data_IF_800502312845
#
_entry.id   IF_800502312845
#
_cell.length_a   1.000
_cell.length_b   1.000
_cell.length_c   1.000
_cell.angle_alpha   90.00
_cell.angle_beta   90.00
_cell.angle_gamma   90.00
#
_symmetry.space_group_name_H-M   'P 1'
#
loop_
_entity.id
_entity.type
_entity.pdbx_description
1 polymer ?
#
# COMPACT_ATOMS: atom_id res chain seq x y z
N UNK A 1 -8.58 -14.12 -5.29
CA UNK A 1 -9.90 -13.02 -5.41
C UNK A 1 -9.70 -11.63 -4.53
N UNK A 2 -9.30 -10.54 -4.74
CA UNK A 2 -8.86 -9.67 -3.71
C UNK A 2 -10.21 -8.88 -3.39
N UNK A 3 -10.43 -8.35 -1.98
CA UNK A 3 -11.42 -7.63 -1.68
C UNK A 3 -12.27 -6.54 -2.74
N UNK A 4 -11.46 -5.84 -3.00
CA UNK A 4 -11.78 -4.60 -4.38
C UNK A 4 -11.27 -4.33 -5.65
N UNK A 5 -10.42 -5.69 -5.53
CA UNK A 5 -8.65 -5.68 -6.95
C UNK A 5 -8.98 -7.02 -6.76
N UNK A 6 -8.57 -7.30 -8.40
CA UNK A 6 -8.07 -8.75 -9.14
C UNK A 6 -6.51 -8.15 -9.79
N UNK A 7 -6.08 -9.30 -10.01
CA UNK A 7 -4.33 -9.26 -10.49
C UNK A 7 -5.16 -10.73 -11.78
N UNK A 8 -4.53 -10.35 -12.91
CA UNK A 8 -4.12 -11.11 -13.72
C UNK A 8 -2.50 -10.71 -13.51
N UNK A 9 -1.54 -11.69 -14.42
CA UNK A 9 -0.39 -12.21 -14.25
C UNK A 9 0.01 -12.42 -15.83
N UNK A 10 0.58 -11.29 -16.00
CA UNK A 10 0.99 -11.90 -17.72
C UNK A 10 2.70 -12.23 -17.89
N UNK A 11 3.37 -11.92 -17.27
CA UNK A 11 4.80 -12.20 -16.80
C UNK A 11 4.98 -12.35 -15.39
N UNK A 12 5.47 -13.58 -15.03
CA UNK A 12 6.26 -13.66 -13.09
C UNK A 12 7.55 -13.02 -13.03
N UNK A 13 7.26 -12.01 -12.52
CA UNK A 13 8.53 -11.47 -11.45
C UNK A 13 9.84 -12.75 -11.65
N UNK A 14 10.76 -12.49 -11.28
CA UNK A 14 12.10 -13.44 -10.93
C UNK A 14 13.00 -12.92 -10.09
N UNK A 15 13.77 -13.15 -9.57
CA UNK A 15 14.58 -12.24 -8.63
C UNK A 15 15.32 -11.33 -9.38
N UNK A 16 15.73 -11.41 -10.49
CA UNK A 16 16.44 -10.31 -11.32
C UNK A 16 15.60 -9.79 -12.17
N UNK A 17 14.17 -9.86 -12.36
CA UNK A 17 13.18 -9.03 -13.56
C UNK A 17 12.34 -9.03 -13.13
N UNK A 18 11.18 -8.07 -13.31
CA UNK A 18 10.33 -7.51 -12.74
C UNK A 18 9.14 -8.25 -13.90
N UNK A 19 8.24 -8.53 -13.30
CA UNK A 19 6.85 -9.19 -14.09
C UNK A 19 6.03 -7.99 -14.89
N UNK A 20 4.69 -8.50 -15.35
CA UNK A 20 3.84 -8.16 -16.00
C UNK A 20 2.33 -7.88 -14.96
N UNK A 21 1.59 -7.15 -15.01
CA UNK A 21 0.30 -7.75 -14.86
C UNK A 21 -0.80 -6.66 -14.67
N UNK A 22 -2.18 -7.06 -14.47
CA UNK A 22 -3.39 -6.01 -14.54
C UNK A 22 -4.08 -5.97 -13.53
N UNK A 23 -4.27 -5.14 -13.00
CA UNK A 23 -5.13 -5.27 -12.12
C UNK A 23 -6.11 -4.74 -12.41
N UNK A 24 -7.63 -5.42 -12.12
CA UNK A 24 -8.77 -5.12 -12.49
C UNK A 24 -9.46 -4.37 -10.95
N UNK A 25 -9.53 -2.99 -11.27
CA UNK A 25 -10.42 -2.48 -9.95
C UNK A 25 -12.54 -2.42 -10.51
N UNK A 26 -12.93 -3.60 -9.37
CA UNK A 26 -13.96 -3.89 -9.04
C UNK A 26 -14.75 -2.73 -8.57
N UNK A 27 -16.38 -3.01 -8.78
CA UNK A 27 -17.09 -2.11 -7.76
C UNK A 27 -17.62 -2.95 -6.63
N UNK A 28 -17.05 -3.94 -6.19
CA UNK A 28 -17.21 -4.71 -4.91
C UNK A 28 -16.42 -3.56 -4.10
N UNK A 29 -16.88 -3.51 -2.85
CA UNK A 29 -16.51 -2.68 -1.60
C UNK A 29 -16.24 -3.62 0.19
N UNK A 30 -15.64 -3.32 0.80
CA UNK A 30 -15.27 -3.97 1.86
C UNK A 30 -15.49 -2.54 3.26
N UNK A 31 -15.92 -3.40 4.05
CA UNK A 31 -16.28 -2.50 5.47
C UNK A 31 -16.17 -3.70 6.58
N UNK A 32 -14.79 -2.99 7.64
CA UNK A 32 -14.51 -3.75 8.42
C UNK A 32 -13.96 -5.00 8.58
N UNK A 33 -12.82 -5.01 7.38
CA UNK A 33 -12.57 -6.04 6.60
C UNK A 33 -13.48 -7.39 6.74
N UNK A 34 -14.65 -7.03 6.16
CA UNK A 34 -15.62 -8.48 6.04
C UNK A 34 -15.40 -9.32 4.88
N UNK A 35 -14.61 -8.79 3.76
CA UNK A 35 -14.74 -9.00 2.73
C UNK A 35 -15.61 -8.22 1.64
N UNK A 36 -16.38 -8.89 0.53
CA UNK A 36 -16.99 -8.26 -0.30
C UNK A 36 -18.49 -8.05 0.32
N UNK A 37 -19.06 -7.08 0.39
CA UNK A 37 -20.12 -6.53 0.68
C UNK A 37 -21.16 -7.20 -0.75
N UNK A 38 -22.44 -7.60 0.20
CA UNK A 38 -23.49 -8.05 -1.17
C UNK A 38 -23.84 -6.81 -2.47
N UNK A 39 -23.45 -5.83 -1.76
CA UNK A 39 -24.51 -4.82 -3.47
C UNK A 39 -22.74 -4.89 -3.73
N UNK A 40 -23.12 -3.38 -5.00
CA UNK A 40 -21.94 -2.95 -5.98
C UNK A 40 -22.08 -1.61 -5.80
N UNK A 41 -20.82 -0.99 -5.78
CA UNK A 41 -21.43 0.94 -6.40
C UNK A 41 -21.10 0.78 -8.13
N UNK A 42 -21.93 1.42 -8.23
CA UNK A 42 -21.48 0.97 -10.17
C UNK A 42 -20.73 2.41 -10.18
N UNK A 43 -20.11 2.17 -11.27
CA UNK A 43 -18.37 2.75 -11.84
C UNK A 43 -17.65 3.04 -10.37
N UNK A 44 -17.27 2.29 -9.28
CA UNK A 44 -16.40 2.49 -8.20
C UNK A 44 -14.97 2.10 -8.95
N UNK A 45 -15.11 0.76 -9.48
CA UNK A 45 -14.07 0.37 -10.25
C UNK A 45 -13.16 1.32 -11.48
N UNK A 46 -13.90 1.88 -12.12
CA UNK A 46 -13.57 2.75 -13.21
C UNK A 46 -13.04 4.01 -12.44
N UNK A 47 -14.20 4.71 -11.83
CA UNK A 47 -13.45 5.86 -10.97
C UNK A 47 -12.48 5.43 -10.59
N UNK A 48 -11.97 4.60 -9.73
CA UNK A 48 -10.59 4.71 -8.21
C UNK A 48 -9.86 4.35 -9.74
N UNK A 49 -9.80 3.18 -10.60
CA UNK A 49 -8.49 3.17 -11.50
C UNK A 49 -8.12 3.95 -12.17
N UNK A 50 -9.24 5.16 -12.46
CA UNK A 50 -8.49 6.63 -13.21
C UNK A 50 -7.79 7.52 -12.23
N UNK A 51 -8.55 7.36 -10.65
CA UNK A 51 -7.55 7.74 -9.43
C UNK A 51 -6.19 8.16 -9.38
N UNK A 52 -6.27 6.60 -9.51
CA UNK A 52 -4.85 5.93 -9.41
C UNK A 52 -3.80 5.89 -10.61
N UNK A 53 -4.49 6.07 -11.82
CA UNK A 53 -3.70 6.51 -13.19
C UNK A 53 -3.63 8.02 -12.71
N UNK A 54 -4.23 8.90 -12.64
CA UNK A 54 -4.02 10.25 -12.30
C UNK A 54 -3.01 10.53 -11.06
N UNK A 55 -2.49 9.61 -9.77
CA UNK A 55 -1.21 10.27 -9.09
C UNK A 55 -0.45 9.11 -9.57
N UNK A 56 -0.10 8.34 -10.26
CA UNK A 56 0.96 7.52 -10.88
C UNK A 56 1.65 9.08 -11.66
N UNK A 57 1.02 9.18 -13.00
CA UNK A 57 1.21 10.29 -13.63
C UNK A 57 1.77 11.75 -13.13
N UNK A 58 1.17 11.50 -12.38
CA UNK A 58 1.51 13.07 -11.46
C UNK A 58 2.93 12.66 -10.75
N UNK A 59 3.09 11.63 -9.72
CA UNK A 59 4.60 11.11 -9.14
C UNK A 59 5.98 10.69 -10.83
N UNK A 60 5.32 10.85 -11.39
CA UNK A 60 6.67 10.41 -12.74
C UNK A 60 6.80 11.59 -13.02
N UNK A 61 5.49 12.75 -13.48
CA UNK A 61 6.49 13.76 -13.60
C UNK A 61 6.40 14.75 -12.86
N UNK A 62 6.78 14.18 -11.65
CA UNK A 62 7.77 14.88 -10.09
C UNK A 62 9.09 13.98 -10.15
N UNK A 63 9.40 12.82 -10.83
CA UNK A 63 10.52 11.82 -11.07
C UNK A 63 10.67 10.90 -10.08
N UNK A 64 9.24 10.63 -9.00
CA UNK A 64 8.97 9.47 -8.40
C UNK A 64 8.66 8.45 -9.29
N UNK A 65 9.95 7.09 -9.53
CA UNK A 65 9.56 6.07 -9.87
C UNK A 65 7.98 4.95 -9.16
N UNK A 66 7.45 4.53 -10.10
CA UNK A 66 6.28 3.91 -10.09
C UNK A 66 6.08 2.49 -10.48
N UNK A 67 5.26 1.56 -10.30
CA UNK A 67 5.16 0.75 -11.13
C UNK A 67 4.22 0.52 -12.23
N UNK A 68 3.91 1.67 -12.67
CA UNK A 68 2.19 1.65 -13.36
C UNK A 68 2.69 1.96 -15.01
N UNK A 69 2.03 1.45 -15.98
CA UNK A 69 2.40 1.31 -17.49
C UNK A 69 1.25 2.08 -17.83
N UNK A 70 0.42 2.50 -17.02
CA UNK A 70 -1.45 3.15 -17.88
C UNK A 70 -2.14 2.17 -17.73
N UNK A 71 -3.52 2.94 -18.07
CA UNK A 71 -4.74 2.47 -17.98
C UNK A 71 -5.24 1.28 -19.12
N UNK A 72 -5.48 0.23 -19.14
CA UNK A 72 -5.98 -0.55 -20.38
C UNK A 72 -7.27 -0.02 -21.06
N UNK A 73 -6.53 0.72 -22.69
CA UNK A 73 -7.31 0.81 -23.30
C UNK A 73 -7.29 0.32 -24.36
N UNK A 74 -8.10 -0.58 -25.45
CA UNK A 74 -8.38 -1.58 -26.54
C UNK A 74 -7.06 -2.31 -26.31
N UNK A 75 -6.91 -2.78 -25.36
CA UNK A 75 -6.07 -4.21 -24.84
C UNK A 75 -4.78 -3.47 -24.54
N UNK A 76 -4.30 -2.33 -24.66
CA UNK A 76 -3.01 -1.92 -24.44
C UNK A 76 -3.01 -0.64 -23.51
N UNK A 77 -1.44 -0.41 -22.61
CA UNK A 77 -2.07 0.36 -21.77
C UNK A 77 -1.49 1.68 -22.58
N UNK A 78 -1.98 3.04 -21.84
CA UNK A 78 -2.33 4.18 -22.17
C UNK A 78 -2.25 4.90 -21.09
N UNK A 79 -1.49 6.29 -21.30
CA UNK A 79 -2.14 7.41 -20.40
C UNK A 79 -3.48 7.64 -20.69
N UNK A 80 -3.32 8.58 -19.60
CA UNK A 80 -5.33 9.36 -19.41
C UNK A 80 -5.48 10.00 -20.45
N UNK A 81 -4.69 10.93 -21.18
CA UNK A 81 -4.21 11.90 -22.43
C UNK A 81 -5.06 10.88 -23.69
N UNK A 82 -4.55 9.77 -23.84
CA UNK A 82 -4.42 8.69 -24.80
C UNK A 82 -6.16 7.91 -24.78
N UNK A 83 -6.64 8.06 -23.60
CA UNK A 83 -7.94 7.32 -23.90
C UNK A 83 -9.93 8.53 -23.96
N UNK A 84 -10.45 7.90 -24.21
CA UNK A 84 -11.31 9.02 -24.67
C UNK A 84 -12.81 7.93 -23.83
N UNK A 85 -12.34 6.57 -22.85
CA UNK A 85 -13.39 6.08 -22.57
C UNK A 85 -12.50 5.85 -20.76
N UNK A 86 -13.43 6.12 -20.03
CA UNK A 86 -12.91 5.29 -18.36
C UNK A 86 -12.77 3.78 -18.75
N UNK A 87 -11.54 3.34 -17.76
CA UNK A 87 -10.72 2.05 -17.81
C UNK A 87 -11.12 1.46 -16.21
N UNK A 88 -11.90 0.55 -16.03
CA UNK A 88 -11.61 -0.57 -14.70
C UNK A 88 -10.15 -1.14 -14.56
N UNK A 89 -8.95 -1.13 -15.83
CA UNK A 89 -8.26 -2.03 -15.49
C UNK A 89 -7.17 -0.88 -15.96
N UNK A 90 -5.67 -1.48 -15.27
CA UNK A 90 -4.62 -0.87 -15.11
C UNK A 90 -3.13 -1.78 -15.53
N UNK A 91 -2.29 -1.65 -16.12
CA UNK A 91 -1.47 -2.68 -16.66
C UNK A 91 0.00 -1.91 -15.32
N UNK A 92 -0.03 -2.65 -14.20
CA UNK A 92 1.65 -2.69 -13.74
C UNK A 92 2.79 -3.24 -14.20
N UNK A 93 3.95 -3.12 -13.38
CA UNK A 93 4.82 -4.26 -13.01
C UNK A 93 4.56 -4.84 -11.42
N UNK A 94 4.97 -5.64 -11.82
CA UNK A 94 5.13 -6.73 -10.66
C UNK A 94 6.57 -6.68 -10.01
N UNK A 95 6.69 -7.28 -8.74
CA UNK A 95 8.22 -7.93 -7.95
C UNK A 95 7.51 -8.99 -7.05
N UNK A 96 8.40 -9.08 -7.18
CA UNK A 96 7.74 -10.85 -6.23
C UNK A 96 7.33 -10.58 -4.63
N UNK A 97 6.55 -11.23 -4.38
CA UNK A 97 5.90 -11.76 -3.13
C UNK A 97 6.65 -12.33 -2.16
N UNK A 98 7.34 -11.90 -1.27
CA UNK A 98 8.14 -12.60 -0.11
C UNK A 98 7.11 -12.80 1.29
N UNK A 99 6.33 -14.05 0.78
CA UNK A 99 5.79 -13.81 2.37
C UNK A 99 7.03 -14.67 3.71
N UNK A 100 5.99 -14.14 4.91
CA UNK A 100 7.19 -13.88 6.44
C UNK A 100 6.22 -15.65 6.10
N UNK A 101 7.11 -16.47 7.11
CA UNK A 101 6.89 -17.93 7.44
C UNK A 101 5.72 -17.95 8.90
N UNK A 102 5.31 -18.75 9.56
CA UNK A 102 4.56 -18.23 10.88
C UNK A 102 5.71 -18.96 11.99
N UNK A 103 5.77 -18.68 12.59
CA UNK A 103 6.27 -18.89 13.49
C UNK A 103 5.57 -19.04 15.22
N UNK A 104 6.02 -19.75 16.17
CA UNK A 104 5.59 -19.91 17.42
C UNK A 104 4.77 -18.13 18.09
N UNK A 105 6.01 -17.40 17.71
CA UNK A 105 5.77 -15.96 18.60
C UNK A 105 5.51 -14.84 17.79
N UNK A 106 4.69 -15.47 15.87
CA UNK A 106 4.21 -14.31 15.28
C UNK A 106 4.62 -14.92 13.79
N UNK A 107 5.34 -14.40 13.15
CA UNK A 107 5.60 -14.13 11.38
C UNK A 107 7.22 -13.77 11.69
N UNK A 108 8.11 -15.01 10.72
CA UNK A 108 9.78 -15.06 10.74
C UNK A 108 10.06 -14.22 8.98
N UNK A 109 10.63 -13.06 9.56
CA UNK A 109 10.96 -12.29 8.15
C UNK A 109 12.42 -12.88 7.45
N UNK A 110 12.88 -14.01 8.34
CA UNK A 110 14.32 -14.34 7.52
C UNK A 110 14.36 -14.58 6.33
N UNK A 111 13.27 -14.61 5.31
CA UNK A 111 13.50 -15.11 3.69
C UNK A 111 14.08 -13.47 3.38
N UNK A 112 13.64 -12.79 3.87
CA UNK A 112 13.88 -10.94 3.21
C UNK A 112 15.20 -10.99 3.59
N UNK A 113 16.46 -11.81 4.13
CA UNK A 113 17.73 -11.16 4.44
C UNK A 113 18.31 -11.87 3.19
N UNK A 114 19.00 -10.86 2.75
CA UNK A 114 19.95 -11.33 1.65
C UNK A 114 19.34 -10.94 0.41
N UNK A 115 17.87 -10.36 0.80
CA UNK A 115 17.50 -10.09 -0.75
C UNK A 115 17.76 -9.05 -1.30
N UNK A 116 18.06 -8.88 -2.22
CA UNK A 116 18.71 -7.61 -3.23
C UNK A 116 17.38 -7.07 -4.35
N UNK A 117 16.29 -6.25 -3.97
CA UNK A 117 15.87 -5.66 -5.25
C UNK A 117 14.29 -6.78 -5.32
N UNK A 118 13.82 -6.05 -5.96
CA UNK A 118 12.37 -6.47 -7.14
C UNK A 118 11.78 -7.92 -6.26
N UNK A 119 11.15 -6.99 -4.97
CA UNK A 119 10.65 -7.87 -4.09
C UNK A 119 9.44 -6.22 -4.09
N UNK A 120 8.18 -6.95 -2.67
CA UNK A 120 7.70 -5.99 -1.85
C UNK A 120 7.88 -5.92 -1.09
N UNK A 121 8.05 -4.69 -0.24
CA UNK A 121 8.64 -4.10 0.97
C UNK A 121 7.70 -4.80 1.60
N UNK A 122 7.87 -5.93 2.75
CA UNK A 122 6.47 -6.11 3.91
C UNK A 122 5.89 -4.92 4.25
N UNK A 123 6.01 -3.68 4.21
CA UNK A 123 5.49 -2.76 4.79
C UNK A 123 4.42 -1.68 4.32
N UNK A 124 3.21 -1.51 5.08
CA UNK A 124 2.55 -0.60 4.79
C UNK A 124 2.64 0.96 5.99
N UNK A 125 3.32 1.90 4.69
CA UNK A 125 3.63 3.10 5.04
C UNK A 125 2.13 3.54 5.38
N UNK A 126 2.18 4.37 6.25
CA UNK A 126 0.92 5.31 6.47
C UNK A 126 1.05 6.84 6.72
N UNK A 127 0.47 7.76 5.92
CA UNK A 127 0.57 9.31 6.07
C UNK A 127 -0.40 10.04 6.72
N UNK A 128 -0.37 10.86 7.67
CA UNK A 128 -1.30 11.26 8.42
C UNK A 128 -1.24 12.80 8.36
N UNK A 129 -2.14 13.67 7.86
CA UNK A 129 -2.28 15.28 7.68
C UNK A 129 -2.98 15.72 8.75
N UNK A 130 -4.22 14.81 9.36
CA UNK A 130 -4.72 14.86 10.80
C UNK A 130 -5.01 13.77 11.10
N UNK A 131 -5.45 13.77 12.33
CA UNK A 131 -6.02 12.39 13.01
C UNK A 131 -8.04 12.33 13.37
N UNK A 132 -8.98 12.44 12.59
CA UNK A 132 -10.30 11.61 12.75
C UNK A 132 -10.46 11.41 13.94
N UNK A 133 -11.92 11.65 15.04
CA UNK A 133 -11.77 10.83 15.64
C UNK A 133 -11.63 9.30 16.05
N UNK A 134 -12.01 8.59 14.64
CA UNK A 134 -12.11 7.04 14.57
C UNK A 134 -10.34 6.91 14.13
N UNK A 135 -9.56 7.31 14.49
CA UNK A 135 -8.31 7.29 14.48
C UNK A 135 -7.85 6.60 14.92
N UNK A 136 -6.95 4.75 14.56
CA UNK A 136 -5.98 4.15 15.79
C UNK A 136 -5.14 4.86 16.44
N UNK A 137 -4.88 5.51 16.51
CA UNK A 137 -3.71 6.36 16.96
C UNK A 137 -4.30 6.79 18.86
N UNK A 138 -5.29 7.56 18.72
CA UNK A 138 -6.14 7.59 20.19
C UNK A 138 -6.35 6.42 20.65
N UNK A 139 -6.73 5.03 20.10
CA UNK A 139 -6.98 4.06 20.93
C UNK A 139 -5.81 3.23 21.33
N UNK A 140 -4.31 3.48 20.92
CA UNK A 140 -2.95 3.13 20.88
C UNK A 140 -2.65 4.02 22.00
N UNK A 141 -2.83 5.03 21.75
CA UNK A 141 -1.81 6.51 22.91
C UNK A 141 -2.83 6.27 24.36
N UNK A 142 -3.82 5.83 24.28
CA UNK A 142 -4.77 5.24 25.27
C UNK A 142 -4.55 4.41 25.76
N UNK A 143 -3.92 3.16 25.36
CA UNK A 143 -3.51 1.85 25.90
C UNK A 143 -1.78 1.49 25.72
N UNK A 144 -0.95 2.89 25.85
CA UNK A 144 0.24 2.61 26.19
C UNK A 144 1.24 2.23 25.31
N UNK A 145 0.24 2.10 24.08
CA UNK A 145 0.78 1.17 23.37
C UNK A 145 1.80 2.08 21.86
N UNK A 146 1.71 3.23 21.55
CA UNK A 146 2.08 4.43 21.23
C UNK A 146 2.42 5.63 22.22
N UNK A 147 3.52 6.58 21.81
CA UNK A 147 3.60 7.35 22.46
C UNK A 147 3.59 8.57 21.34
N UNK A 148 3.06 9.91 22.00
CA UNK A 148 3.25 11.15 21.06
C UNK A 148 4.53 11.26 20.30
N UNK A 149 5.79 10.68 20.88
CA UNK A 149 7.33 10.54 20.44
C UNK A 149 7.36 9.93 19.14
N UNK A 150 6.96 8.52 19.06
CA UNK A 150 6.83 8.12 18.38
C UNK A 150 6.46 8.29 16.92
N UNK A 151 5.69 9.40 16.96
CA UNK A 151 4.60 10.26 15.71
C UNK A 151 5.52 11.52 15.10
N UNK A 152 6.59 11.68 16.39
CA UNK A 152 7.06 12.92 16.02
C UNK A 152 6.28 14.37 16.93
N UNK A 153 5.64 13.71 17.46
CA UNK A 153 5.01 14.72 18.38
C UNK A 153 5.05 15.12 20.15
N UNK A 154 5.51 16.50 20.46
CA UNK A 154 5.53 16.84 21.61
C UNK A 154 4.98 17.05 22.59
N UNK A 155 3.35 16.56 22.19
CA UNK A 155 2.05 16.84 22.81
C UNK A 155 0.98 15.08 22.33
N UNK A 156 0.01 14.86 23.32
CA UNK A 156 -0.89 14.42 23.23
C UNK A 156 -2.08 14.90 22.61
N UNK A 157 -1.77 14.48 20.65
CA UNK A 157 -2.88 14.95 19.71
C UNK A 157 -4.27 15.38 19.87
N UNK A 158 -5.11 15.96 19.68
CA UNK A 158 -6.72 15.95 19.58
C UNK A 158 -7.44 15.19 18.31
N UNK A 159 -8.73 15.14 18.64
CA UNK A 159 -9.28 14.54 17.17
C UNK A 159 -9.45 15.80 16.08
N UNK A 160 -9.12 15.76 15.02
CA UNK A 160 -9.45 16.53 14.27
C UNK A 160 -8.08 17.62 14.04
N UNK A 161 -7.32 17.56 14.83
CA UNK A 161 -5.76 18.17 14.78
C UNK A 161 -5.39 18.29 13.22
N UNK A 162 -4.96 19.01 13.25
CA UNK A 162 -3.98 19.16 11.87
C UNK A 162 -2.17 19.57 11.78
N UNK A 163 -1.82 18.57 11.12
CA UNK A 163 -0.27 18.74 11.17
C UNK A 163 0.53 19.24 10.19
N UNK A 164 1.74 20.14 10.35
CA UNK A 164 2.15 21.33 9.49
C UNK A 164 3.38 20.17 8.65
N UNK A 165 3.55 19.21 8.97
CA UNK A 165 4.41 17.87 8.58
C UNK A 165 3.33 16.61 8.51
N UNK A 166 3.40 15.64 7.55
CA UNK A 166 2.65 14.55 7.88
C UNK A 166 3.36 13.60 9.09
N UNK A 167 2.28 13.12 9.86
CA UNK A 167 3.27 11.82 10.79
C UNK A 167 3.07 10.65 9.97
N UNK A 168 4.13 9.84 9.98
CA UNK A 168 4.45 8.81 9.42
C UNK A 168 4.04 7.22 11.01
N UNK A 169 3.73 6.19 10.08
CA UNK A 169 2.97 5.26 10.50
C UNK A 169 3.50 4.16 9.92
N UNK A 170 3.48 3.11 10.86
CA UNK A 170 3.98 1.93 10.06
C UNK A 170 3.20 0.77 10.19
N UNK A 171 2.73 -0.39 9.54
CA UNK A 171 2.16 -1.67 9.99
C UNK A 171 3.11 -2.88 8.80
N UNK A 172 2.69 -4.28 9.84
CA UNK A 172 2.70 -4.82 8.17
C UNK A 172 2.03 -5.02 7.52
N UNK A 173 2.03 -5.85 6.26
CA UNK A 173 1.75 -6.10 4.67
C UNK A 173 1.40 -7.40 4.54
N UNK A 174 1.56 -8.36 5.23
CA UNK A 174 1.65 -9.58 4.51
C UNK A 174 1.60 -11.13 5.98
N UNK A 175 1.00 -10.58 6.99
CA UNK A 175 0.73 -11.07 8.18
C UNK A 175 -0.81 -11.40 7.92
N UNK A 176 -1.50 -12.25 9.05
CA UNK A 176 -2.97 -12.08 8.76
C UNK A 176 -3.68 -11.10 9.19
N UNK A 177 -3.27 -10.38 10.12
CA UNK A 177 -4.39 -9.26 10.57
C UNK A 177 -2.59 -8.10 10.58
N UNK A 178 -2.75 -6.83 9.95
CA UNK A 178 -1.28 -6.29 10.14
C UNK A 178 -1.54 -5.65 11.78
N UNK A 179 -0.36 -5.74 11.94
CA UNK A 179 0.41 -5.20 13.05
C UNK A 179 1.19 -4.11 13.01
N UNK A 180 1.28 -2.72 13.82
CA UNK A 180 1.43 -1.68 14.19
C UNK A 180 2.86 -2.31 15.05
N UNK A 181 4.06 -1.31 13.56
CA UNK A 181 4.97 -1.46 14.30
C UNK A 181 6.41 0.16 14.83
N UNK A 182 7.12 -0.03 15.29
CA UNK A 182 7.98 0.86 15.47
C UNK A 182 9.06 0.68 14.25
N UNK A 183 9.73 1.85 13.46
CA UNK A 183 10.25 2.40 12.38
C UNK A 183 11.25 1.49 12.34
N UNK A 184 12.43 0.92 13.88
CA UNK A 184 13.42 0.05 14.19
C UNK A 184 13.12 -1.11 14.09
N UNK A 185 11.62 -1.46 14.26
CA UNK A 185 11.33 -2.74 13.84
C UNK A 185 10.92 -2.72 12.53
N UNK A 186 10.48 -2.15 12.04
CA UNK A 186 9.97 -1.76 10.27
C UNK A 186 11.28 -2.34 9.55
N UNK A 187 11.91 -1.80 10.23
CA UNK A 187 13.40 -1.79 9.13
C UNK A 187 13.99 -3.06 9.18
N UNK A 188 14.37 -3.63 10.15
CA UNK A 188 14.42 -5.08 10.63
C UNK A 188 13.95 -6.28 9.88
N UNK A 189 12.15 -5.99 9.94
CA UNK A 189 11.61 -6.77 9.36
C UNK A 189 11.89 -7.10 7.44
N UNK A 190 11.97 -5.74 7.61
CA UNK A 190 12.02 -5.37 5.72
C UNK A 190 13.37 -5.60 5.39
N UNK A 191 14.22 -6.05 6.05
CA UNK A 191 16.00 -6.06 5.90
C UNK A 191 16.36 -4.41 5.06
N UNK A 192 15.71 -3.47 5.39
CA UNK A 192 16.15 -2.15 4.66
C UNK A 192 17.52 -1.83 5.69
N UNK A 193 18.54 -0.98 4.77
CA UNK A 193 19.16 -0.34 5.32
C UNK A 193 19.05 1.35 5.97
N UNK A 194 19.88 1.83 6.57
CA UNK A 194 19.55 3.09 7.06
C UNK A 194 19.22 4.16 6.42
N UNK A 195 20.01 3.98 4.59
CA UNK A 195 20.14 4.73 3.76
C UNK A 195 18.31 4.45 3.29
N UNK A 196 17.82 3.81 3.31
CA UNK A 196 16.29 3.20 2.87
C UNK A 196 14.97 3.65 3.74
N UNK A 197 15.36 3.61 5.05
CA UNK A 197 14.47 4.49 5.78
C UNK A 197 14.40 5.40 5.89
N UNK A 198 15.58 6.45 5.99
CA UNK A 198 15.91 7.73 6.08
C UNK A 198 14.95 8.61 4.63
#
# INVERSE_FOLDING_TARGET
MGSVKDLTIIDQPTKEKGGRGRFFFSDRYSVFDWGEMPDHIPNKGKALCLIGAYFFEKLEKMGIKTHYYGVVSAGQPKFLDQITEPSDTMEVKLVRVIKPTVAPDGYDYSPYLGEKGNFLIPLEVIYRNSLPPGSSVFKRLSEGKLKPEDLGLDHVPEPGEKFDQPLLDVSTKLEATDRYLSWEEAQKIAALTDEEVR
#
